data_IF_396095084053
#
_entry.id   IF_396095084053
#
_cell.length_a   1.000
_cell.length_b   1.000
_cell.length_c   1.000
_cell.angle_alpha   90.00
_cell.angle_beta   90.00
_cell.angle_gamma   90.00
#
_symmetry.space_group_name_H-M   'P 1'
#
loop_
_entity.id
_entity.type
_entity.pdbx_description
1 polymer ?
#
# COMPACT_ATOMS: atom_id res chain seq x y z
N UNK A 1 27.26 -59.05 -10.14
CA UNK A 1 27.55 -57.78 -10.80
C UNK A 1 25.63 -56.90 -10.55
N UNK A 2 26.27 -55.99 -9.90
CA UNK A 2 25.01 -54.91 -9.83
C UNK A 2 25.10 -53.85 -10.24
N UNK A 3 24.01 -53.43 -11.36
CA UNK A 3 23.35 -52.53 -12.06
C UNK A 3 23.85 -51.01 -11.88
N UNK A 4 24.14 -50.02 -12.58
CA UNK A 4 24.26 -48.71 -12.31
C UNK A 4 23.24 -47.99 -11.65
N UNK A 5 22.97 -47.29 -10.80
CA UNK A 5 22.46 -46.51 -10.16
C UNK A 5 22.08 -44.97 -11.10
N UNK A 6 21.12 -45.07 -11.62
CA UNK A 6 20.92 -43.65 -12.77
C UNK A 6 20.80 -42.82 -11.77
N UNK A 7 21.87 -42.14 -12.08
CA UNK A 7 22.06 -40.72 -11.81
C UNK A 7 20.49 -39.61 -11.31
N UNK A 8 20.34 -39.58 -10.62
CA UNK A 8 19.21 -38.45 -10.50
C UNK A 8 19.31 -37.38 -11.51
N UNK A 9 18.77 -36.12 -11.68
CA UNK A 9 18.53 -35.15 -12.25
C UNK A 9 18.90 -34.10 -10.86
N UNK A 10 19.98 -33.97 -10.80
CA UNK A 10 20.01 -32.39 -9.86
C UNK A 10 18.55 -31.71 -9.73
N UNK A 11 18.36 -31.62 -8.72
CA UNK A 11 16.88 -30.63 -8.57
C UNK A 11 17.40 -28.96 -8.74
N UNK A 12 17.64 -28.64 -9.83
CA UNK A 12 17.72 -27.32 -10.28
C UNK A 12 16.77 -26.50 -9.18
N UNK A 13 17.43 -25.82 -8.19
CA UNK A 13 17.03 -25.07 -7.34
C UNK A 13 15.85 -24.08 -8.28
N UNK A 14 14.14 -23.71 -8.25
CA UNK A 14 13.57 -22.94 -8.67
C UNK A 14 14.10 -21.62 -7.97
N UNK A 15 14.60 -20.47 -8.45
CA UNK A 15 14.43 -19.54 -7.87
C UNK A 15 13.07 -19.24 -6.72
N UNK A 16 13.14 -19.35 -5.78
CA UNK A 16 12.23 -18.93 -4.61
C UNK A 16 11.42 -17.67 -5.15
N UNK A 17 10.56 -17.95 -5.63
CA UNK A 17 9.45 -16.73 -6.48
C UNK A 17 9.90 -15.85 -4.54
N UNK A 18 9.87 -14.55 -4.82
CA UNK A 18 10.45 -13.39 -3.32
C UNK A 18 8.92 -13.58 -2.96
N UNK A 19 8.48 -14.01 -1.98
CA UNK A 19 6.96 -13.44 -1.16
C UNK A 19 7.64 -12.66 -0.48
N UNK A 20 6.60 -11.24 -0.90
CA UNK A 20 6.41 -10.18 -0.34
C UNK A 20 5.11 -10.42 1.29
N UNK A 21 5.14 -10.71 2.12
CA UNK A 21 4.22 -10.88 3.17
C UNK A 21 4.42 -9.27 3.65
N UNK A 22 3.49 -8.73 3.54
CA UNK A 22 2.91 -7.16 4.01
C UNK A 22 1.83 -7.19 5.54
N UNK A 23 2.41 -7.26 6.71
CA UNK A 23 1.40 -7.23 7.59
C UNK A 23 1.23 -5.84 7.97
N UNK A 24 -0.31 -5.15 7.67
CA UNK A 24 -0.66 -3.61 7.61
C UNK A 24 -1.44 -3.56 8.54
N UNK A 25 -1.31 -3.95 9.97
CA UNK A 25 -2.39 -4.07 10.84
C UNK A 25 -3.52 -3.16 11.16
N UNK A 26 -4.78 -3.65 11.34
CA UNK A 26 -6.00 -2.93 12.04
C UNK A 26 -7.27 -2.71 10.67
N UNK A 27 -7.04 -3.71 9.87
CA UNK A 27 -8.04 -4.25 8.91
C UNK A 27 -7.93 -5.51 7.58
N UNK A 28 -6.60 -5.37 7.70
CA UNK A 28 -6.39 -6.39 6.41
C UNK A 28 -4.90 -7.19 6.81
N UNK A 29 -4.68 -8.21 7.02
CA UNK A 29 -3.35 -8.47 6.24
C UNK A 29 -3.29 -9.03 4.50
N UNK A 30 -2.03 -8.61 3.89
CA UNK A 30 -2.65 -8.83 2.88
C UNK A 30 -0.90 -9.38 2.33
N UNK A 31 -1.09 -10.63 1.66
CA UNK A 31 -0.07 -11.40 1.06
C UNK A 31 -0.37 -11.29 -0.47
N UNK A 32 0.77 -11.24 -0.68
CA UNK A 32 1.33 -11.07 -2.94
C UNK A 32 2.36 -12.06 -3.04
N UNK A 33 2.24 -12.86 -4.38
CA UNK A 33 3.34 -13.64 -4.66
C UNK A 33 3.84 -12.37 -5.80
N UNK A 34 4.80 -12.13 -5.86
CA UNK A 34 5.09 -10.77 -6.89
C UNK A 34 6.56 -11.67 -7.50
N UNK A 35 6.24 -11.68 -8.92
CA UNK A 35 7.23 -12.38 -10.28
C UNK A 35 8.62 -11.67 -9.99
N UNK A 36 9.62 -11.57 -10.46
CA UNK A 36 10.98 -10.77 -10.46
C UNK A 36 10.83 -9.64 -11.41
N UNK A 37 10.07 -9.74 -12.40
CA UNK A 37 9.48 -7.96 -12.79
C UNK A 37 8.52 -7.32 -12.42
N UNK A 38 8.49 -7.23 -11.03
CA UNK A 38 7.15 -6.58 -10.40
C UNK A 38 5.96 -7.27 -10.85
N UNK A 39 5.21 -8.03 -11.14
CA UNK A 39 4.15 -8.23 -11.54
C UNK A 39 3.51 -9.50 -10.48
N UNK A 40 2.66 -9.04 -9.65
CA UNK A 40 1.75 -9.57 -8.78
C UNK A 40 0.60 -10.74 -9.35
N UNK A 41 1.91 -12.28 -8.86
CA UNK A 41 1.26 -13.65 -9.33
C UNK A 41 -0.21 -14.16 -8.74
N UNK A 42 -0.23 -13.53 -7.44
CA UNK A 42 -0.93 -13.99 -6.80
C UNK A 42 -1.44 -12.82 -5.86
N UNK A 43 -2.41 -12.89 -5.21
CA UNK A 43 -2.76 -12.40 -4.04
C UNK A 43 -3.76 -12.87 -2.97
N UNK A 44 -3.94 -13.02 -1.52
CA UNK A 44 -4.34 -13.49 -0.08
C UNK A 44 -4.86 -11.89 0.52
N UNK A 45 -5.90 -11.82 0.73
CA UNK A 45 -6.57 -11.04 1.77
C UNK A 45 -7.46 -12.36 2.66
N UNK A 46 -6.84 -11.95 4.52
CA UNK A 46 -7.81 -11.93 5.77
C UNK A 46 -8.28 -11.01 5.77
N UNK A 47 -9.61 -10.63 6.25
CA UNK A 47 -10.26 -9.47 7.36
C UNK A 47 -9.03 -9.92 8.09
N UNK A 48 -8.72 -9.32 8.73
CA UNK A 48 -8.58 -8.81 10.26
C UNK A 48 -9.33 -7.70 10.99
N UNK A 49 -10.41 -8.16 11.64
CA UNK A 49 -11.38 -7.02 12.81
C UNK A 49 -10.27 -6.56 13.71
N UNK A 50 -10.51 -5.31 13.24
CA UNK A 50 -9.80 -4.55 14.15
C UNK A 50 -10.11 -4.21 15.77
N UNK A 51 -10.53 -5.36 16.03
CA UNK A 51 -11.06 -5.72 17.36
C UNK A 51 -9.71 -6.00 18.55
N UNK A 52 -8.79 -5.98 17.75
CA UNK A 52 -7.45 -6.44 18.62
C UNK A 52 -6.36 -5.95 18.09
N UNK A 53 -5.33 -4.80 18.60
CA UNK A 53 -3.88 -5.35 18.60
C UNK A 53 -3.26 -4.30 17.74
N UNK A 54 -3.80 -2.55 17.06
CA UNK A 54 -2.97 -1.87 16.40
C UNK A 54 -2.88 -0.16 17.08
N UNK A 55 -2.10 0.14 17.35
CA UNK A 55 -2.16 1.30 17.90
C UNK A 55 -2.65 2.21 17.18
N UNK A 56 -2.57 2.33 16.40
CA UNK A 56 -3.16 3.36 14.85
C UNK A 56 -3.15 2.54 13.90
N UNK A 57 -4.26 3.21 12.94
CA UNK A 57 -4.51 2.75 11.58
C UNK A 57 -4.33 3.56 10.41
N UNK A 58 -3.90 3.60 9.25
CA UNK A 58 -3.52 4.09 7.98
C UNK A 58 -4.07 4.10 7.11
N UNK A 59 -4.27 5.18 6.17
CA UNK A 59 -5.04 4.81 4.31
C UNK A 59 -4.51 4.72 4.14
N UNK A 60 -2.85 4.64 4.12
CA UNK A 60 -1.48 4.98 2.69
C UNK A 60 -1.84 3.82 1.66
N UNK A 61 -2.97 2.53 1.76
CA UNK A 61 -2.75 1.42 0.61
C UNK A 61 -3.82 1.73 0.01
N UNK A 62 -5.04 2.73 0.24
CA UNK A 62 -5.95 3.14 -0.28
C UNK A 62 -5.89 3.39 -1.49
N UNK A 63 -6.37 2.97 -2.92
CA UNK A 63 -6.29 3.46 -4.28
C UNK A 63 -4.45 2.52 -5.41
N UNK A 64 -3.87 1.50 -3.82
CA UNK A 64 -2.16 0.88 -4.25
C UNK A 64 -3.01 -0.31 -4.40
N UNK A 65 -4.23 -1.02 -3.79
CA UNK A 65 -4.59 -2.60 -4.04
C UNK A 65 -5.55 -2.37 -5.42
N UNK A 66 -5.44 -3.25 -6.36
CA UNK A 66 -6.20 -3.64 -7.47
C UNK A 66 -8.00 -3.81 -6.69
N UNK A 67 -8.68 -3.14 -7.85
CA UNK A 67 -9.93 -3.29 -7.50
C UNK A 67 -10.60 -1.98 -6.30
N UNK A 68 -9.81 -1.45 -5.90
CA UNK A 68 -9.97 0.25 -5.33
C UNK A 68 -9.72 1.23 -6.04
N UNK A 69 -10.75 1.91 -5.88
CA UNK A 69 -11.06 3.17 -6.68
C UNK A 69 -9.52 4.40 -6.32
N UNK A 70 -9.22 4.71 -7.28
CA UNK A 70 -7.53 5.48 -7.26
C UNK A 70 -8.06 7.01 -8.20
N UNK A 71 -8.47 7.36 -7.21
CA UNK A 71 -8.29 9.09 -7.23
C UNK A 71 -7.25 10.24 -7.05
N UNK A 72 -7.20 11.12 -7.71
CA UNK A 72 -5.63 12.20 -7.83
C UNK A 72 -5.55 12.34 -6.67
N UNK A 73 -6.66 12.74 -5.35
CA UNK A 73 -6.30 12.69 -4.20
C UNK A 73 -6.09 12.04 -3.21
N UNK A 74 -6.22 12.36 -2.00
CA UNK A 74 -6.35 11.24 -1.03
C UNK A 74 -7.79 10.88 -0.71
N UNK A 75 -7.53 9.70 -0.29
CA UNK A 75 -8.95 8.51 0.44
C UNK A 75 -10.29 9.78 1.42
N UNK A 76 -10.64 10.77 1.72
CA UNK A 76 -10.96 11.39 2.90
C UNK A 76 -12.61 10.50 3.35
N UNK A 77 -13.24 9.98 2.01
CA UNK A 77 -13.92 9.21 2.10
C UNK A 77 -13.84 8.10 3.37
N UNK A 78 -12.74 7.24 3.00
CA UNK A 78 -11.88 6.25 3.87
C UNK A 78 -11.83 6.70 5.35
N UNK A 79 -11.12 7.77 5.35
CA UNK A 79 -10.29 8.61 6.49
C UNK A 79 -11.98 9.52 7.69
N UNK A 80 -12.97 9.62 7.05
CA UNK A 80 -13.81 9.36 7.80
C UNK A 80 -14.36 8.19 8.36
N UNK A 81 -14.87 7.40 7.36
CA UNK A 81 -15.27 6.26 7.69
C UNK A 81 -14.93 5.43 8.66
N UNK A 82 -13.14 5.56 8.59
CA UNK A 82 -11.99 4.85 9.55
C UNK A 82 -12.64 5.43 11.00
N UNK A 83 -12.39 6.45 10.92
CA UNK A 83 -12.29 7.31 12.32
C UNK A 83 -14.07 7.23 13.41
N UNK A 84 -14.69 7.05 12.24
CA UNK A 84 -15.90 7.06 12.84
C UNK A 84 -16.19 5.57 13.45
N UNK A 85 -15.62 4.44 12.89
CA UNK A 85 -15.53 3.01 13.15
C UNK A 85 -14.90 2.55 13.60
N UNK A 86 -13.64 2.96 13.90
CA UNK A 86 -12.57 2.71 14.76
C UNK A 86 -12.65 3.39 16.07
N UNK A 87 -11.98 2.48 17.79
CA UNK A 87 -11.47 3.42 18.95
C UNK A 87 -10.28 4.12 18.88
N UNK A 88 -9.26 3.12 17.92
CA UNK A 88 -8.13 3.31 17.59
C UNK A 88 -7.41 4.68 16.57
N UNK A 89 -6.84 5.54 16.78
CA UNK A 89 -5.63 6.70 16.03
C UNK A 89 -5.83 6.36 14.42
N UNK A 90 -6.55 7.35 13.82
CA UNK A 90 -6.38 7.10 12.60
C UNK A 90 -5.81 8.12 11.85
N UNK A 91 -4.51 7.47 10.93
CA UNK A 91 -3.60 8.43 10.14
C UNK A 91 -4.22 8.60 8.54
N UNK A 92 -4.27 9.86 7.97
CA UNK A 92 -4.68 10.24 7.03
C UNK A 92 -3.32 10.05 6.25
N UNK A 93 -2.87 9.06 5.20
CA UNK A 93 -2.03 9.05 4.62
C UNK A 93 -1.71 8.62 3.23
N UNK A 94 -1.60 8.92 2.05
CA UNK A 94 -1.51 9.03 0.55
C UNK A 94 -2.39 10.02 -0.39
N UNK A 95 -1.39 10.34 -1.06
CA UNK A 95 -1.56 11.52 -2.27
C UNK A 95 -2.58 12.76 -1.74
N UNK A 96 -1.73 12.99 0.08
CA UNK A 96 -1.91 14.55 0.19
C UNK A 96 -1.14 15.35 -0.46
N UNK A 97 -1.99 16.51 -1.69
CA UNK A 97 -0.70 17.06 -2.40
C UNK A 97 -1.12 18.54 -1.71
N UNK A 98 -1.97 18.86 -0.86
CA UNK A 98 -2.27 20.28 -0.89
C UNK A 98 -2.89 20.04 0.59
N UNK A 99 -2.17 21.87 1.40
CA UNK A 99 -2.80 21.95 2.92
C UNK A 99 -3.92 21.64 2.85
N UNK A 100 -4.96 22.05 2.46
CA UNK A 100 -6.11 22.05 2.36
C UNK A 100 -6.80 20.35 2.91
N UNK A 101 -6.15 19.59 1.53
CA UNK A 101 -6.67 18.12 1.75
C UNK A 101 -5.76 17.56 3.19
N UNK A 102 -4.78 18.20 3.70
CA UNK A 102 -4.58 17.81 4.84
C UNK A 102 -5.32 18.34 6.10
N UNK A 103 -6.22 19.06 5.73
CA UNK A 103 -6.68 20.00 6.99
C UNK A 103 -8.11 19.44 6.90
N UNK A 104 -8.56 19.08 5.39
CA UNK A 104 -9.59 18.15 5.83
C UNK A 104 -9.90 16.80 6.16
N UNK A 105 -9.03 16.07 5.98
CA UNK A 105 -8.26 14.61 6.62
C UNK A 105 -8.27 15.51 8.12
N UNK A 106 -7.96 15.98 8.86
CA UNK A 106 -8.31 16.60 10.18
C UNK A 106 -9.17 16.86 10.57
N UNK A 107 -10.32 17.50 9.94
CA UNK A 107 -11.84 18.26 9.76
C UNK A 107 -12.71 16.52 9.73
N UNK A 108 -12.38 15.22 9.06
CA UNK A 108 -13.13 14.41 9.14
C UNK A 108 -12.50 13.21 9.99
N UNK A 109 -11.84 13.74 10.99
CA UNK A 109 -11.57 12.97 12.37
C UNK A 109 -9.88 12.13 12.04
N UNK A 110 -9.22 12.32 11.35
CA UNK A 110 -7.45 11.81 11.33
C UNK A 110 -7.10 12.53 12.49
N UNK A 111 -6.67 11.58 13.32
CA UNK A 111 -5.27 11.88 14.26
C UNK A 111 -4.29 12.66 13.96
N UNK A 112 -3.33 12.47 12.76
CA UNK A 112 -2.40 12.67 11.78
C UNK A 112 -2.80 12.86 10.59
N UNK A 113 -1.88 13.09 10.05
CA UNK A 113 -1.49 13.58 8.38
C UNK A 113 0.02 13.15 8.41
N UNK A 114 -0.12 12.32 6.99
CA UNK A 114 1.45 12.04 6.40
C UNK A 114 1.56 12.62 5.33
N UNK A 115 2.37 13.57 4.75
CA UNK A 115 2.52 13.72 3.42
C UNK A 115 3.95 13.91 3.04
N UNK A 116 4.25 13.11 1.87
CA UNK A 116 5.31 12.57 1.30
C UNK A 116 5.41 13.27 0.08
N UNK A 117 5.52 12.63 -0.71
CA UNK A 117 5.68 13.41 -2.50
C UNK A 117 5.39 14.96 -2.63
N UNK A 118 4.22 15.66 -2.34
CA UNK A 118 4.01 16.99 -2.00
C UNK A 118 5.07 17.90 -1.02
N UNK A 119 6.31 17.54 -0.35
CA UNK A 119 7.12 17.79 0.11
C UNK A 119 8.39 17.39 0.42
N UNK A 120 8.82 15.97 0.24
CA UNK A 120 10.30 15.93 -0.02
C UNK A 120 10.57 14.93 -1.06
N UNK A 121 9.75 15.23 -2.51
CA UNK A 121 9.65 14.54 -3.30
C UNK A 121 10.23 15.50 -4.57
N UNK A 122 11.58 16.50 -4.84
CA UNK A 122 11.58 17.37 -5.32
C UNK A 122 11.57 17.23 -6.71
N UNK A 123 11.81 15.97 -7.54
CA UNK A 123 12.23 15.56 -8.82
C UNK A 123 10.09 15.31 -9.43
N UNK A 124 9.82 15.06 -8.38
CA UNK A 124 7.92 14.75 -8.59
C UNK A 124 7.12 16.14 -8.89
N UNK A 125 7.73 16.73 -7.64
CA UNK A 125 7.01 18.13 -8.07
C UNK A 125 7.68 19.23 -9.13
N UNK A 126 8.77 18.61 -9.38
CA UNK A 126 9.31 19.65 -10.96
C UNK A 126 8.64 18.84 -11.99
N UNK A 127 8.58 17.98 -11.90
CA UNK A 127 7.41 17.05 -12.94
C UNK A 127 6.55 17.92 -13.56
N UNK A 128 5.47 17.90 -12.26
CA UNK A 128 4.40 18.89 -12.42
C UNK A 128 4.40 20.27 -12.81
N UNK A 129 5.55 20.87 -12.61
CA UNK A 129 5.70 22.39 -13.33
C UNK A 129 5.98 22.50 -14.64
N UNK A 130 6.95 20.91 -14.76
CA UNK A 130 7.30 20.81 -16.31
C UNK A 130 5.75 20.20 -17.48
N UNK A 131 4.90 19.35 -16.87
CA UNK A 131 3.57 18.54 -17.38
C UNK A 131 3.00 20.30 -17.54
N UNK A 132 2.66 20.76 -16.72
CA UNK A 132 1.36 22.33 -16.76
C UNK A 132 2.27 23.63 -17.59
N UNK A 133 3.55 23.56 -17.34
CA UNK A 133 3.68 24.58 -18.74
C UNK A 133 4.27 23.81 -20.55
N UNK A 134 4.09 22.42 -20.38
CA UNK A 134 4.29 22.07 -21.75
C UNK A 134 3.07 22.23 -22.12
N UNK A 135 1.52 22.10 -21.55
CA UNK A 135 0.21 22.13 -22.37
C UNK A 135 0.47 23.55 -22.89
N UNK A 136 -0.10 23.91 -24.10
CA UNK A 136 -0.81 25.29 -24.69
C UNK A 136 -1.61 25.87 -24.55
#
# INVERSE_FOLDING_TARGET
>A
MTPPRASQPTARAAPTAAVIGLDLGGTKTAAALVGPDGAVLRRHHRPTPAREGADLVSSILSGYVPGTPRGAGPDLRLVAALAEALDVPVVAEGRINTPDEAAEALALGAHRVVVGTAITAPTALAGRFVERLARP
#
